data_IF_329596771891
#
_entry.id   IF_329596771891
#
_cell.length_a   1.000
_cell.length_b   1.000
_cell.length_c   1.000
_cell.angle_alpha   90.00
_cell.angle_beta   90.00
_cell.angle_gamma   90.00
#
_symmetry.space_group_name_H-M   'P 1'
#
loop_
_entity.id
_entity.type
_entity.pdbx_description
1 polymer ?
#
# COMPACT_ATOMS: atom_id res chain seq x y z
N UNK A 1 12.37 -30.26 -87.60
CA UNK A 1 13.98 -29.44 -87.38
C UNK A 1 14.00 -28.66 -86.39
N UNK A 2 15.14 -29.47 -85.42
CA UNK A 2 15.25 -29.31 -84.18
C UNK A 2 16.85 -28.40 -84.40
N UNK A 3 16.22 -27.16 -83.42
CA UNK A 3 16.94 -25.85 -82.97
C UNK A 3 17.64 -26.23 -81.65
N UNK A 4 19.31 -26.50 -81.41
CA UNK A 4 19.53 -26.30 -80.12
C UNK A 4 19.95 -24.93 -79.68
N UNK A 5 20.19 -24.64 -78.45
CA UNK A 5 20.48 -23.63 -77.62
C UNK A 5 21.49 -24.12 -76.92
N UNK A 6 23.01 -23.11 -76.64
CA UNK A 6 23.64 -23.02 -76.58
C UNK A 6 23.53 -22.53 -74.59
N UNK A 7 24.09 -23.06 -73.83
CA UNK A 7 24.32 -22.51 -72.42
C UNK A 7 25.62 -21.70 -72.36
N UNK A 8 25.70 -20.30 -72.29
CA UNK A 8 27.37 -20.08 -71.73
C UNK A 8 27.60 -20.24 -70.11
N UNK A 9 28.71 -20.46 -69.52
CA UNK A 9 29.50 -20.95 -68.42
C UNK A 9 29.83 -19.40 -67.73
N UNK A 10 29.65 -18.78 -67.30
CA UNK A 10 30.19 -17.89 -65.69
C UNK A 10 30.82 -18.72 -64.98
N UNK A 11 31.85 -18.68 -64.34
CA UNK A 11 32.18 -19.25 -63.20
C UNK A 11 32.32 -18.43 -61.94
N UNK A 12 31.64 -19.00 -60.75
CA UNK A 12 31.50 -18.81 -59.55
C UNK A 12 32.93 -19.11 -58.21
N UNK A 13 34.02 -18.16 -58.28
CA UNK A 13 34.67 -18.73 -57.00
C UNK A 13 34.30 -19.52 -55.59
N UNK A 14 34.91 -20.38 -54.95
CA UNK A 14 34.59 -21.38 -54.32
C UNK A 14 35.16 -20.65 -52.92
N UNK A 15 34.75 -19.66 -51.98
CA UNK A 15 35.26 -19.47 -50.62
C UNK A 15 34.93 -20.78 -49.70
N UNK A 16 35.97 -21.72 -48.63
CA UNK A 16 36.03 -22.50 -47.95
C UNK A 16 35.51 -21.53 -46.51
N UNK A 17 34.08 -22.14 -45.74
CA UNK A 17 33.45 -21.92 -44.91
C UNK A 17 34.12 -23.03 -43.81
N UNK A 18 35.36 -22.51 -42.51
CA UNK A 18 35.10 -23.55 -41.70
C UNK A 18 34.42 -23.37 -40.71
N UNK A 19 33.30 -25.06 -40.44
CA UNK A 19 32.38 -25.10 -39.34
C UNK A 19 33.20 -25.06 -38.27
N UNK A 20 33.04 -23.55 -37.05
CA UNK A 20 33.44 -23.50 -36.11
C UNK A 20 31.82 -23.91 -35.32
N UNK A 21 32.43 -25.10 -34.19
CA UNK A 21 31.31 -26.04 -33.64
C UNK A 21 30.73 -25.17 -32.63
N UNK A 22 30.03 -24.69 -32.46
CA UNK A 22 29.43 -23.75 -31.31
C UNK A 22 29.09 -24.73 -30.41
N UNK A 23 29.71 -25.23 -29.14
CA UNK A 23 28.84 -25.34 -28.01
C UNK A 23 27.62 -24.07 -27.47
N UNK A 24 26.80 -25.19 -27.65
CA UNK A 24 25.55 -24.51 -27.20
C UNK A 24 26.02 -24.21 -25.63
N UNK A 25 26.65 -23.36 -24.85
CA UNK A 25 26.07 -23.61 -23.41
C UNK A 25 24.75 -23.44 -22.93
N UNK A 26 24.54 -23.93 -22.45
CA UNK A 26 22.86 -24.35 -21.83
C UNK A 26 22.40 -23.34 -20.99
N UNK A 27 21.22 -22.28 -21.26
CA UNK A 27 20.91 -21.05 -20.62
C UNK A 27 21.10 -21.66 -18.84
N UNK A 28 22.26 -21.66 -17.89
CA UNK A 28 22.13 -21.20 -16.80
C UNK A 28 21.03 -20.72 -16.74
N UNK A 29 19.53 -20.76 -16.06
CA UNK A 29 18.79 -19.55 -15.54
C UNK A 29 19.19 -18.84 -14.41
N UNK A 30 19.05 -17.58 -15.18
CA UNK A 30 19.63 -16.58 -14.58
C UNK A 30 18.65 -16.59 -12.91
N UNK A 31 19.96 -16.80 -12.16
CA UNK A 31 20.13 -16.82 -10.76
C UNK A 31 19.03 -15.27 -10.33
N UNK A 32 17.90 -15.98 -9.69
CA UNK A 32 17.35 -14.92 -9.60
C UNK A 32 18.48 -14.03 -7.98
N UNK A 33 18.71 -12.91 -8.63
CA UNK A 33 19.29 -12.16 -7.58
C UNK A 33 19.09 -12.16 -6.21
N UNK A 34 20.14 -12.53 -5.15
CA UNK A 34 19.51 -13.07 -3.25
C UNK A 34 18.77 -11.38 -3.11
N UNK A 35 17.15 -11.71 -1.86
CA UNK A 35 16.61 -10.42 -1.68
C UNK A 35 17.77 -9.43 -1.11
N UNK A 36 17.86 -8.65 -1.30
CA UNK A 36 18.56 -6.86 -0.76
C UNK A 36 17.68 -6.47 0.40
N UNK A 37 18.08 -5.88 1.34
CA UNK A 37 17.22 -5.10 2.61
C UNK A 37 18.07 -3.72 2.12
N UNK A 38 17.26 -2.77 1.98
CA UNK A 38 18.35 -1.22 2.22
C UNK A 38 17.14 0.01 2.68
N UNK A 39 18.18 0.51 3.63
CA UNK A 39 18.01 2.10 4.18
C UNK A 39 17.08 2.99 3.30
N UNK A 40 15.77 3.55 3.66
CA UNK A 40 14.86 4.87 3.00
C UNK A 40 15.34 6.03 3.47
N UNK A 41 15.54 5.90 4.61
CA UNK A 41 15.57 6.89 5.37
C UNK A 41 16.92 7.31 5.29
N UNK A 42 17.79 8.22 4.32
CA UNK A 42 18.87 8.14 3.83
C UNK A 42 18.44 9.85 3.42
N UNK A 43 19.37 10.86 3.40
CA UNK A 43 19.56 11.90 1.96
C UNK A 43 20.14 11.42 1.14
N UNK A 44 20.36 12.19 0.17
CA UNK A 44 21.44 11.89 -1.13
C UNK A 44 22.71 11.89 -0.68
N UNK A 45 23.61 12.49 0.39
CA UNK A 45 24.85 12.49 0.43
C UNK A 45 24.54 11.21 1.07
N UNK A 46 23.82 10.05 0.90
CA UNK A 46 23.72 8.94 2.24
C UNK A 46 23.66 9.01 3.65
N UNK A 47 23.49 10.11 4.32
CA UNK A 47 23.26 10.56 5.88
C UNK A 47 22.17 9.86 6.15
N UNK A 48 21.90 8.86 7.16
CA UNK A 48 20.67 8.71 8.02
C UNK A 48 19.90 9.71 8.45
N UNK A 49 18.65 9.44 8.17
CA UNK A 49 17.35 10.40 8.87
C UNK A 49 17.73 10.80 10.85
N UNK A 50 17.72 11.75 11.02
CA UNK A 50 17.82 12.35 12.61
C UNK A 50 16.55 11.60 13.36
N UNK A 51 15.58 11.50 13.07
CA UNK A 51 14.43 11.76 13.53
C UNK A 51 13.51 10.42 13.15
N UNK A 52 12.57 9.78 13.67
CA UNK A 52 11.30 8.83 13.19
C UNK A 52 11.45 9.10 11.92
N UNK A 53 11.33 7.75 11.14
CA UNK A 53 10.51 7.61 9.09
C UNK A 53 10.11 6.51 9.71
N UNK A 54 8.76 6.75 9.62
CA UNK A 54 7.40 5.96 9.58
C UNK A 54 6.24 6.07 8.63
N UNK A 55 5.71 4.36 8.66
CA UNK A 55 4.68 4.47 7.64
C UNK A 55 4.36 4.31 6.37
N UNK A 56 5.68 3.24 6.12
CA UNK A 56 6.21 3.76 4.43
C UNK A 56 4.83 2.69 3.69
N UNK A 57 4.79 3.18 2.70
CA UNK A 57 3.74 2.51 1.47
C UNK A 57 4.65 2.80 0.07
N UNK A 58 4.29 1.10 -0.63
CA UNK A 58 5.20 1.14 -1.79
C UNK A 58 4.27 1.07 -2.96
N UNK A 59 4.10 1.24 -4.40
CA UNK A 59 3.97 1.04 -5.31
C UNK A 59 3.87 0.12 -6.09
N UNK A 60 2.68 -0.62 -6.64
CA UNK A 60 2.69 -1.91 -7.32
C UNK A 60 3.64 -2.91 -7.63
N UNK A 61 3.93 -2.33 -8.10
CA UNK A 61 5.39 -2.38 -8.95
C UNK A 61 6.61 -2.29 -8.09
N UNK A 62 6.68 -1.98 -6.84
CA UNK A 62 7.94 -2.14 -5.72
C UNK A 62 8.68 -0.77 -6.37
N UNK A 63 8.45 -0.19 -7.16
CA UNK A 63 9.31 0.80 -7.49
C UNK A 63 9.89 2.12 -6.85
N UNK A 64 8.31 2.80 -6.41
CA UNK A 64 8.52 3.97 -5.62
C UNK A 64 8.20 3.68 -3.81
N UNK A 65 9.01 4.03 -3.20
CA UNK A 65 8.41 3.96 -1.58
C UNK A 65 8.14 5.40 -1.50
N UNK A 66 7.07 5.76 -0.55
CA UNK A 66 6.55 6.91 0.53
C UNK A 66 7.21 6.43 1.85
N UNK A 67 7.40 7.43 2.49
CA UNK A 67 6.91 7.37 3.47
C UNK A 67 7.01 8.75 4.92
N UNK A 68 6.79 8.83 5.66
CA UNK A 68 6.55 10.21 6.88
C UNK A 68 7.87 10.01 7.35
N UNK A 69 8.54 10.92 7.77
CA UNK A 69 9.45 11.41 8.29
C UNK A 69 9.79 12.87 8.94
N UNK A 70 9.64 12.93 9.99
CA UNK A 70 10.52 13.66 11.54
C UNK A 70 11.57 14.42 10.80
N UNK A 71 12.30 13.84 10.30
CA UNK A 71 13.78 13.94 10.22
C UNK A 71 14.01 15.20 9.60
N UNK A 72 14.73 16.54 10.57
CA UNK A 72 15.38 17.51 9.67
C UNK A 72 16.10 17.91 8.44
N UNK A 73 16.67 16.41 8.43
CA UNK A 73 18.10 16.31 7.53
C UNK A 73 18.05 15.67 6.33
N UNK A 74 16.88 14.92 6.06
CA UNK A 74 16.73 14.05 4.90
C UNK A 74 16.62 15.34 3.65
N UNK A 75 15.63 16.08 3.76
CA UNK A 75 15.41 17.16 2.69
C UNK A 75 15.23 18.68 3.58
N UNK A 76 16.26 19.36 4.52
CA UNK A 76 15.94 20.29 4.75
C UNK A 76 15.20 21.45 4.53
N UNK A 77 14.37 21.89 5.37
CA UNK A 77 13.18 22.88 4.79
C UNK A 77 14.05 24.24 4.71
N UNK A 78 12.88 24.90 4.02
CA UNK A 78 13.66 26.61 3.76
C UNK A 78 13.35 27.48 5.16
N UNK A 79 14.28 28.65 5.77
CA UNK A 79 13.83 28.77 6.74
C UNK A 79 12.56 29.61 6.80
N UNK A 80 11.35 29.54 6.39
CA UNK A 80 10.33 30.19 6.21
C UNK A 80 9.07 29.33 6.49
N UNK A 81 9.64 27.41 6.05
CA UNK A 81 8.48 26.72 6.17
C UNK A 81 8.68 25.89 7.83
N UNK A 82 7.25 26.08 8.54
CA UNK A 82 7.55 25.67 9.63
C UNK A 82 7.89 24.07 9.98
N UNK A 83 8.78 23.51 10.87
CA UNK A 83 8.43 22.05 11.05
C UNK A 83 7.43 21.34 11.25
N UNK A 84 7.32 20.15 10.19
CA UNK A 84 6.93 19.18 10.55
C UNK A 84 6.98 17.90 9.94
N UNK A 85 6.36 16.68 10.21
CA UNK A 85 6.53 15.67 9.51
C UNK A 85 5.96 15.55 8.36
N UNK A 86 6.74 15.38 7.31
CA UNK A 86 6.98 15.35 5.93
C UNK A 86 6.69 14.09 5.15
N UNK A 87 5.81 14.05 3.81
CA UNK A 87 5.59 12.85 3.11
C UNK A 87 6.98 12.80 2.34
N UNK A 88 7.67 11.94 2.46
CA UNK A 88 8.74 11.23 1.14
C UNK A 88 8.40 10.72 0.14
N UNK A 89 9.06 10.61 -0.93
CA UNK A 89 9.23 9.67 -2.24
C UNK A 89 10.50 9.46 -2.49
N UNK A 90 10.99 7.69 -2.11
CA UNK A 90 11.94 7.28 -2.80
C UNK A 90 12.01 6.92 -4.39
N UNK A 91 12.60 6.97 -5.12
CA UNK A 91 12.94 6.40 -7.07
C UNK A 91 13.85 5.39 -6.35
N UNK A 92 13.41 4.00 -6.72
CA UNK A 92 14.53 2.86 -6.58
C UNK A 92 15.09 2.58 -7.67
N UNK A 93 14.61 3.09 -8.93
CA UNK A 93 15.62 3.35 -10.59
C UNK A 93 16.56 4.57 -10.44
N UNK A 94 16.34 5.46 -9.67
CA UNK A 94 17.22 6.51 -9.82
C UNK A 94 18.02 6.92 -8.25
N UNK A 95 17.21 6.45 -7.07
CA UNK A 95 18.21 6.28 -5.88
C UNK A 95 17.68 7.90 -5.49
N UNK A 96 16.77 8.41 -6.23
CA UNK A 96 16.38 9.83 -5.69
C UNK A 96 15.35 9.91 -4.50
N UNK A 97 15.48 10.78 -3.54
CA UNK A 97 14.43 11.44 -2.24
C UNK A 97 13.68 12.60 -2.91
N UNK A 98 12.60 12.88 -2.69
CA UNK A 98 11.53 13.67 -2.94
C UNK A 98 10.80 14.14 -2.05
N UNK A 99 10.61 15.41 -1.39
CA UNK A 99 9.43 15.76 -0.77
C UNK A 99 8.44 15.95 -1.45
N UNK A 100 7.52 15.29 -1.11
CA UNK A 100 5.99 15.78 -1.67
C UNK A 100 4.41 16.30 -1.66
N UNK A 101 4.68 16.54 0.44
CA UNK A 101 4.40 16.93 0.87
C UNK A 101 4.22 18.64 0.70
N UNK A 102 4.08 19.09 -0.51
CA UNK A 102 4.21 20.06 -0.63
C UNK A 102 2.75 20.94 -1.51
N UNK A 103 2.72 22.65 -1.64
CA UNK A 103 1.91 23.12 -2.27
C UNK A 103 2.02 23.13 -4.03
N UNK A 104 1.38 23.40 -4.71
CA UNK A 104 1.44 23.22 -5.88
C UNK A 104 2.66 24.38 -6.34
N UNK A 105 2.99 25.48 -5.80
CA UNK A 105 4.35 26.40 -5.77
C UNK A 105 5.22 25.75 -5.30
N UNK A 106 5.48 24.07 -4.60
CA UNK A 106 6.82 23.45 -3.66
C UNK A 106 6.69 23.79 -2.48
N UNK A 107 6.13 24.84 -1.55
CA UNK A 107 5.91 25.07 -0.70
C UNK A 107 6.51 23.69 0.52
N UNK A 108 6.53 23.50 1.56
CA UNK A 108 5.92 22.15 2.49
C UNK A 108 4.83 23.02 3.01
N UNK A 109 4.19 21.86 3.58
CA UNK A 109 2.64 21.91 3.99
C UNK A 109 3.02 21.91 5.42
N UNK A 110 2.22 22.53 6.44
CA UNK A 110 2.22 22.73 7.75
C UNK A 110 2.11 21.31 8.57
N UNK A 111 2.10 20.02 7.78
CA UNK A 111 2.17 18.68 8.93
C UNK A 111 1.42 17.70 8.62
N UNK A 112 1.21 16.44 9.03
CA UNK A 112 0.83 15.54 8.78
C UNK A 112 0.12 14.45 9.91
N UNK A 113 -1.19 14.16 9.96
CA UNK A 113 -1.44 13.18 11.38
C UNK A 113 -1.43 11.83 10.97
N UNK A 114 -1.85 10.97 9.73
CA UNK A 114 -2.48 10.14 9.98
C UNK A 114 -1.19 8.67 10.51
N UNK A 115 -1.79 8.05 10.96
CA UNK A 115 -0.63 6.58 11.36
C UNK A 115 -0.97 5.47 10.39
N UNK A 116 -1.22 6.20 8.67
CA UNK A 116 -1.01 5.08 8.04
C UNK A 116 -0.29 5.73 6.68
N UNK A 117 -0.38 4.34 5.87
CA UNK A 117 0.89 4.86 4.50
C UNK A 117 0.19 5.83 3.41
N UNK A 118 1.49 6.75 2.84
CA UNK A 118 0.43 7.98 1.88
C UNK A 118 0.97 6.58 0.63
N UNK A 119 0.19 6.56 0.08
CA UNK A 119 -0.28 5.43 -1.39
C UNK A 119 0.48 6.36 -2.37
N UNK A 120 0.94 5.57 -3.20
CA UNK A 120 1.44 6.30 -4.59
C UNK A 120 1.47 5.30 -5.88
N UNK A 121 1.01 5.42 -6.88
CA UNK A 121 1.08 4.55 -8.05
C UNK A 121 2.17 3.90 -8.98
N UNK A 122 2.28 2.86 -9.29
CA UNK A 122 3.61 2.35 -10.25
C UNK A 122 4.30 3.39 -11.05
N UNK A 123 3.49 4.81 -11.82
CA UNK A 123 4.16 5.38 -12.17
C UNK A 123 4.73 6.72 -11.50
N UNK A 124 4.30 6.77 -10.18
CA UNK A 124 5.11 7.49 -9.42
C UNK A 124 4.01 8.78 -9.33
N UNK A 125 3.70 9.43 -10.61
CA UNK A 125 2.65 10.26 -10.87
C UNK A 125 1.52 11.13 -9.77
N UNK A 126 1.23 9.86 -8.94
CA UNK A 126 0.40 10.28 -8.32
C UNK A 126 0.49 9.48 -6.82
N UNK A 127 0.61 11.00 -5.81
CA UNK A 127 0.58 10.68 -4.22
C UNK A 127 -0.48 11.42 -3.83
N UNK A 128 -0.87 10.55 -2.89
CA UNK A 128 -1.90 10.85 -1.67
C UNK A 128 -1.19 11.07 -0.27
N UNK A 129 -1.78 11.92 0.07
CA UNK A 129 -1.58 11.80 1.53
C UNK A 129 -2.59 13.10 2.20
N UNK A 130 -2.87 13.21 3.58
CA UNK A 130 -3.45 13.63 4.60
C UNK A 130 -2.34 14.73 4.87
N UNK A 131 -3.33 16.07 5.00
CA UNK A 131 -2.32 17.00 6.01
C UNK A 131 -3.18 18.33 6.79
N UNK A 132 -2.20 18.98 7.64
CA UNK A 132 -3.17 20.08 8.54
C UNK A 132 -4.02 21.11 6.90
N UNK A 133 -4.54 22.00 7.10
CA UNK A 133 -5.16 22.75 6.37
C UNK A 133 -4.08 24.01 6.14
N UNK A 134 -3.48 25.02 5.37
CA UNK A 134 -2.77 25.55 5.16
C UNK A 134 -3.41 26.93 5.68
N UNK A 135 -4.67 27.15 5.83
CA UNK A 135 -5.26 28.10 5.87
C UNK A 135 -6.57 27.82 6.73
N UNK A 136 -6.67 28.65 8.03
CA UNK A 136 -7.82 28.84 8.82
C UNK A 136 -8.97 28.83 8.07
N UNK A 137 -10.31 28.35 8.84
CA UNK A 137 -11.43 27.85 8.14
C UNK A 137 -12.23 28.71 9.06
N UNK A 138 -13.83 29.07 8.58
CA UNK A 138 -14.44 29.45 10.24
C UNK A 138 -14.77 27.75 11.18
N UNK A 139 -14.62 26.98 9.90
CA UNK A 139 -15.07 25.15 10.84
C UNK A 139 -13.97 24.66 11.39
N UNK A 140 -12.72 25.68 10.94
CA UNK A 140 -11.71 25.08 11.58
C UNK A 140 -10.28 26.61 11.69
N UNK A 141 -10.64 27.39 12.84
CA UNK A 141 -10.33 28.67 12.89
C UNK A 141 -8.76 28.24 13.55
N UNK A 142 -8.31 27.11 14.14
CA UNK A 142 -6.99 26.32 14.62
C UNK A 142 -6.17 25.43 13.54
N UNK A 143 -6.66 25.55 12.47
CA UNK A 143 -6.06 24.54 11.61
C UNK A 143 -5.89 23.26 12.14
N UNK A 144 -7.06 22.75 12.94
CA UNK A 144 -6.54 21.38 13.34
C UNK A 144 -7.05 20.09 12.40
N UNK A 145 -7.92 20.50 11.77
CA UNK A 145 -8.64 19.45 10.75
C UNK A 145 -7.47 18.94 9.35
N UNK A 146 -7.27 17.62 9.14
CA UNK A 146 -6.60 17.29 8.27
C UNK A 146 -7.35 17.33 6.96
N UNK A 147 -6.92 17.26 6.06
CA UNK A 147 -7.59 17.11 4.61
C UNK A 147 -7.03 16.44 3.66
N UNK A 148 -7.36 15.86 2.54
CA UNK A 148 -6.33 14.54 2.19
C UNK A 148 -6.40 15.45 0.49
N UNK A 149 -5.04 15.46 0.48
CA UNK A 149 -4.48 16.15 -0.83
C UNK A 149 -3.79 15.31 -2.09
N UNK A 150 -4.45 15.37 -3.02
CA UNK A 150 -3.65 14.38 -4.48
C UNK A 150 -2.19 15.36 -4.80
N UNK A 151 -1.27 14.74 -4.88
CA UNK A 151 0.20 15.83 -5.66
C UNK A 151 0.10 14.55 -6.72
N UNK A 152 0.11 15.38 -8.31
CA UNK A 152 0.23 15.25 -9.39
C UNK A 152 1.90 15.46 -9.41
N UNK A 153 2.77 15.06 -10.32
CA UNK A 153 4.08 14.87 -9.90
C UNK A 153 4.36 15.26 -11.91
N UNK A 154 4.64 16.48 -12.75
CA UNK A 154 5.23 16.31 -13.76
C UNK A 154 6.55 16.25 -14.31
N UNK A 155 7.43 15.98 -13.07
CA UNK A 155 9.10 15.92 -13.36
C UNK A 155 9.52 17.01 -13.01
N UNK A 156 10.94 16.86 -12.42
CA UNK A 156 11.89 18.14 -12.51
C UNK A 156 11.02 18.96 -11.28
N UNK A 157 10.31 18.57 -10.29
CA UNK A 157 9.96 19.23 -9.03
C UNK A 157 8.43 19.75 -9.22
N UNK A 158 8.15 19.77 -10.48
CA UNK A 158 6.73 20.84 -10.80
C UNK A 158 5.74 19.47 -10.11
N UNK A 159 4.95 20.24 -9.62
CA UNK A 159 3.54 19.68 -9.69
C UNK A 159 2.51 20.62 -9.10
N UNK A 160 1.35 19.63 -9.61
CA UNK A 160 -0.12 20.19 -8.91
C UNK A 160 -0.76 19.38 -7.63
N UNK A 161 -0.90 20.22 -6.28
CA UNK A 161 -1.09 19.36 -5.08
C UNK A 161 -3.05 19.66 -5.11
N UNK A 162 -4.01 19.13 -5.30
CA UNK A 162 -5.48 19.65 -5.18
C UNK A 162 -5.74 18.78 -4.12
N UNK A 163 -7.01 19.55 -3.40
CA UNK A 163 -7.61 19.18 -2.22
C UNK A 163 -8.71 18.14 -2.82
N UNK A 164 -8.47 17.27 -2.12
CA UNK A 164 -9.73 15.81 -2.56
C UNK A 164 -10.70 15.62 -1.72
N UNK A 165 -10.71 16.34 -0.79
CA UNK A 165 -11.80 16.64 0.33
C UNK A 165 -12.78 17.65 0.77
N UNK A 166 -12.96 18.39 -0.22
CA UNK A 166 -13.94 19.43 -0.40
C UNK A 166 -15.25 19.13 0.06
N UNK A 167 -15.61 19.76 1.34
CA UNK A 167 -17.45 19.91 0.93
C UNK A 167 -17.97 20.30 0.47
N UNK A 168 -19.23 20.13 -0.05
CA UNK A 168 -20.33 20.31 -0.77
C UNK A 168 -20.16 21.79 -1.35
N UNK A 169 -20.10 21.92 -2.63
CA UNK A 169 -19.97 23.58 -3.52
C UNK A 169 -18.60 24.20 -3.06
N UNK A 170 -17.84 22.90 -2.66
CA UNK A 170 -16.42 23.47 -2.62
C UNK A 170 -15.88 24.54 -1.22
N UNK A 171 -16.73 24.41 -0.06
CA UNK A 171 -16.90 24.69 1.08
C UNK A 171 -15.68 23.86 1.62
N UNK A 172 -15.08 24.44 2.56
CA UNK A 172 -13.81 23.79 3.05
C UNK A 172 -14.50 22.42 4.30
N UNK A 173 -13.85 21.41 4.25
CA UNK A 173 -14.65 20.20 5.09
C UNK A 173 -14.93 20.71 6.40
N UNK A 174 -15.69 20.32 7.25
CA UNK A 174 -15.83 20.24 8.36
C UNK A 174 -15.14 19.39 9.81
N UNK A 175 -14.85 18.40 9.07
CA UNK A 175 -14.36 17.29 10.51
C UNK A 175 -12.87 16.69 9.34
N UNK A 176 -11.98 16.21 10.17
CA UNK A 176 -10.92 15.54 10.03
C UNK A 176 -10.89 14.34 9.14
N UNK A 177 -10.12 14.23 7.62
CA UNK A 177 -10.25 13.18 6.97
C UNK A 177 -8.70 13.08 6.78
N UNK A 178 -8.63 10.86 6.32
CA UNK A 178 -7.56 10.58 6.36
C UNK A 178 -7.62 9.42 4.89
N UNK A 179 -6.51 9.52 4.50
CA UNK A 179 -6.43 8.78 2.94
C UNK A 179 -6.49 7.34 3.40
N UNK A 180 -6.92 6.33 2.26
CA UNK A 180 -7.04 5.13 2.25
C UNK A 180 -6.05 4.52 0.83
N UNK A 181 -6.78 5.25 -0.24
CA UNK A 181 -5.81 4.39 -1.04
C UNK A 181 -6.30 5.44 -2.71
N UNK A 182 -5.39 4.89 -3.34
CA UNK A 182 -5.60 5.78 -4.99
C UNK A 182 -5.44 4.58 -6.15
N UNK A 183 -6.66 4.54 -6.64
CA UNK A 183 -5.97 4.10 -8.46
C UNK A 183 -5.37 4.29 -8.53
N UNK A 184 -4.58 3.51 -9.89
CA UNK A 184 -3.35 3.36 -10.57
C UNK A 184 -3.38 4.33 -11.71
N UNK A 185 -4.36 4.97 -12.03
CA UNK A 185 -4.81 6.43 -12.88
C UNK A 185 -4.69 7.71 -12.35
N UNK A 186 -4.96 7.09 -11.07
CA UNK A 186 -4.80 8.48 -9.71
C UNK A 186 -6.26 9.47 -10.44
N UNK A 187 -6.99 8.61 -10.85
CA UNK A 187 -8.51 9.38 -10.90
C UNK A 187 -9.37 9.40 -9.77
N UNK A 188 -9.31 8.31 -9.12
CA UNK A 188 -10.40 7.74 -7.40
C UNK A 188 -9.59 7.68 -6.34
N UNK A 189 -9.52 8.67 -5.21
CA UNK A 189 -8.86 8.53 -4.10
C UNK A 189 -10.04 7.86 -2.77
N UNK A 190 -9.76 7.12 -2.16
CA UNK A 190 -10.54 6.35 -1.41
C UNK A 190 -10.15 7.14 0.12
N UNK A 191 -11.12 7.15 1.13
CA UNK A 191 -10.70 8.24 2.42
C UNK A 191 -11.99 8.11 3.43
N UNK A 192 -11.33 8.16 4.74
CA UNK A 192 -12.24 8.29 5.70
C UNK A 192 -12.27 9.66 6.16
N UNK A 193 -13.47 9.67 6.76
CA UNK A 193 -13.74 11.17 6.95
C UNK A 193 -14.51 11.40 8.13
N UNK A 194 -14.76 12.06 9.12
CA UNK A 194 -15.23 12.55 10.12
C UNK A 194 -16.57 13.82 10.46
N UNK A 195 -16.17 14.45 8.45
CA UNK A 195 -16.86 16.01 8.08
C UNK A 195 -18.17 15.25 7.70
N UNK A 196 -19.29 16.00 7.87
CA UNK A 196 -20.86 15.93 7.66
C UNK A 196 -21.34 17.01 6.84
N UNK A 197 -20.23 17.20 5.46
CA UNK A 197 -20.45 18.17 4.66
C UNK A 197 -19.67 17.62 3.45
N UNK A 198 -19.11 16.44 3.59
CA UNK A 198 -18.48 15.58 2.06
C UNK A 198 -19.76 15.46 1.14
N UNK A 199 -20.32 15.21 1.47
CA UNK A 199 -21.89 14.56 0.67
C UNK A 199 -23.56 15.26 1.51
N UNK A 200 -24.58 15.53 0.61
CA UNK A 200 -25.82 15.76 1.29
C UNK A 200 -26.40 14.40 1.79
N UNK A 201 -27.29 15.11 3.60
CA UNK A 201 -27.66 13.88 3.85
C UNK A 201 -26.73 12.90 5.15
N UNK A 202 -25.43 13.95 5.11
CA UNK A 202 -24.97 13.15 5.92
C UNK A 202 -25.32 13.76 7.55
N UNK A 203 -25.87 12.56 8.53
CA UNK A 203 -26.34 13.52 9.62
C UNK A 203 -25.91 11.98 10.61
N UNK A 204 -24.81 11.02 10.59
CA UNK A 204 -25.44 10.62 11.89
C UNK A 204 -24.05 10.59 12.55
N UNK A 205 -23.56 11.69 12.20
CA UNK A 205 -22.21 12.14 13.75
C UNK A 205 -21.14 11.13 13.42
N UNK A 206 -21.24 10.14 12.58
CA UNK A 206 -20.22 9.16 12.65
C UNK A 206 -18.74 9.07 11.35
N UNK A 207 -17.85 8.31 11.58
CA UNK A 207 -17.02 8.63 10.32
C UNK A 207 -17.37 7.94 9.42
N UNK A 208 -17.31 8.17 7.91
CA UNK A 208 -17.54 7.50 7.14
C UNK A 208 -16.54 6.95 5.97
N UNK A 209 -16.62 6.23 5.26
CA UNK A 209 -15.93 5.75 4.08
C UNK A 209 -16.53 6.68 2.61
N UNK A 210 -15.50 7.18 2.02
CA UNK A 210 -16.04 7.80 0.37
C UNK A 210 -14.93 7.69 0.02
N UNK A 211 -15.27 8.07 -1.38
CA UNK A 211 -14.55 7.71 -2.83
C UNK A 211 -14.83 9.08 -3.89
N UNK A 212 -13.88 9.93 -3.62
CA UNK A 212 -13.65 10.80 -4.71
C UNK A 212 -13.04 10.29 -5.79
N UNK A 213 -13.86 11.02 -6.88
CA UNK A 213 -13.83 10.70 -8.33
C UNK A 213 -13.19 12.48 -8.67
N UNK A 214 -11.57 12.63 -9.22
CA UNK A 214 -10.60 13.67 -9.49
C UNK A 214 -11.07 14.40 -10.70
N UNK A 215 -12.02 13.30 -11.49
CA UNK A 215 -12.17 13.58 -13.32
C UNK A 215 -13.64 14.74 -13.04
N UNK A 216 -14.07 14.04 -11.73
CA UNK A 216 -15.97 14.94 -12.18
C UNK A 216 -15.95 15.74 -10.93
N UNK A 217 -14.63 15.90 -10.12
CA UNK A 217 -14.34 16.37 -9.12
C UNK A 217 -15.85 15.90 -8.10
N UNK A 218 -16.43 14.76 -7.69
CA UNK A 218 -17.63 14.25 -7.25
C UNK A 218 -16.86 13.51 -5.64
N UNK A 219 -17.77 13.95 -4.77
CA UNK A 219 -17.41 12.78 -3.73
C UNK A 219 -18.68 11.50 -3.40
N UNK A 220 -18.64 10.35 -3.26
CA UNK A 220 -20.19 9.51 -2.81
C UNK A 220 -19.19 9.09 -1.84
N UNK A 221 -20.21 8.30 -0.30
CA UNK A 221 -20.22 8.02 0.47
C UNK A 221 -20.14 6.51 -0.17
N UNK A 222 -19.69 5.46 0.50
CA UNK A 222 -19.31 3.97 -0.06
C UNK A 222 -19.75 2.94 1.38
N UNK A 223 -19.38 3.71 2.13
CA UNK A 223 -19.94 2.81 3.88
C UNK A 223 -21.87 3.17 3.72
N UNK A 224 -22.50 2.21 2.61
CA UNK A 224 -24.23 2.24 2.50
C UNK A 224 -24.60 0.70 1.90
N UNK A 225 -25.26 0.50 2.38
CA UNK A 225 -25.94 -0.62 1.70
C UNK A 225 -25.58 -0.83 0.06
N UNK A 226 -26.31 -2.25 -0.18
CA UNK A 226 -26.40 -2.59 -0.95
C UNK A 226 -28.09 -1.79 -1.91
N UNK A 227 -29.04 -0.79 -1.30
CA UNK A 227 -29.59 0.30 -1.65
C UNK A 227 -29.06 1.48 -1.56
N UNK A 228 -28.48 1.85 -1.01
CA UNK A 228 -27.45 3.31 -0.95
C UNK A 228 -27.94 4.07 0.69
N UNK A 229 -28.71 2.64 1.27
CA UNK A 229 -28.69 3.54 3.05
C UNK A 229 -27.39 3.46 3.60
N UNK A 230 -27.27 4.85 4.02
CA UNK A 230 -26.25 5.07 5.10
C UNK A 230 -25.61 4.11 6.19
N UNK A 231 -24.21 3.61 6.78
CA UNK A 231 -24.01 3.13 7.69
C UNK A 231 -24.59 3.86 8.77
N UNK A 232 -25.45 2.88 9.88
CA UNK A 232 -25.42 3.66 11.20
C UNK A 232 -24.69 3.35 12.37
N UNK A 233 -23.13 3.02 12.16
CA UNK A 233 -22.08 3.34 12.95
C UNK A 233 -20.63 3.65 12.21
N UNK A 234 -19.78 3.89 13.05
CA UNK A 234 -18.25 4.12 12.81
C UNK A 234 -18.05 3.46 11.63
N UNK A 235 -16.85 3.98 10.20
CA UNK A 235 -16.70 3.00 9.01
C UNK A 235 -15.42 4.28 9.10
N UNK A 236 -14.10 3.00 8.40
CA UNK A 236 -12.86 3.67 7.99
C UNK A 236 -11.88 2.62 7.75
N UNK A 237 -10.40 3.12 7.73
CA UNK A 237 -9.47 1.78 7.29
C UNK A 237 -9.64 1.83 6.18
N UNK A 238 -10.26 2.21 5.14
CA UNK A 238 -10.34 2.47 3.78
C UNK A 238 -9.41 2.03 2.80
N UNK A 239 -9.36 0.90 2.00
CA UNK A 239 -8.46 0.74 0.77
C UNK A 239 -9.05 0.39 -0.25
N UNK A 240 -8.15 1.20 -1.68
CA UNK A 240 -8.56 1.11 -3.25
C UNK A 240 -7.81 -0.10 -4.19
N UNK A 241 -8.64 -0.78 -4.55
CA UNK A 241 -8.16 -1.68 -5.75
C UNK A 241 -7.56 -0.98 -6.93
N UNK A 242 -6.32 -1.35 -7.86
CA UNK A 242 -5.94 -0.55 -8.49
C UNK A 242 -6.67 0.30 -9.63
N UNK A 243 -7.45 -0.77 -10.03
CA UNK A 243 -8.86 -0.41 -11.10
C UNK A 243 -9.81 0.83 -10.72
N UNK A 244 -9.65 1.25 -9.26
CA UNK A 244 -10.64 2.02 -8.44
C UNK A 244 -12.00 1.60 -8.55
N UNK A 245 -12.03 0.21 -8.89
CA UNK A 245 -13.14 -0.37 -8.71
C UNK A 245 -13.87 -0.75 -7.44
N UNK A 246 -13.60 -1.28 -6.03
CA UNK A 246 -13.75 -2.09 -5.55
C UNK A 246 -12.41 -1.24 -4.17
N UNK A 247 -13.41 -0.81 -2.99
CA UNK A 247 -13.51 -0.12 -1.73
C UNK A 247 -13.85 -1.15 -0.77
N UNK A 248 -12.27 -2.10 -0.10
CA UNK A 248 -12.83 -2.32 1.19
C UNK A 248 -12.43 -1.46 2.27
N UNK A 249 -13.10 -1.64 3.26
CA UNK A 249 -13.24 -1.03 4.53
C UNK A 249 -13.40 -1.91 5.74
N UNK A 250 -13.23 -1.16 7.04
CA UNK A 250 -14.10 -1.47 8.47
C UNK A 250 -15.40 -1.07 8.78
N UNK A 251 -16.07 -1.35 8.82
CA UNK A 251 -17.83 -1.24 10.10
C UNK A 251 -17.86 -1.70 11.10
N UNK A 252 -18.51 -0.42 11.74
CA UNK A 252 -19.06 -1.39 13.38
C UNK A 252 -20.76 -1.60 12.63
N UNK A 253 -20.86 -0.73 11.84
CA UNK A 253 -22.37 -0.79 11.23
C UNK A 253 -23.47 -1.84 10.91
N UNK A 254 -24.53 -1.96 11.26
CA UNK A 254 -25.38 -3.48 11.66
C UNK A 254 -26.07 -3.59 10.10
N UNK A 255 -26.18 -2.63 9.30
CA UNK A 255 -27.11 -2.29 8.17
C UNK A 255 -26.44 -2.12 7.13
N UNK A 256 -25.19 -2.37 6.87
CA UNK A 256 -24.60 -2.85 5.36
C UNK A 256 -25.16 -3.65 4.79
N UNK A 257 -25.14 -4.90 5.34
CA UNK A 257 -25.57 -6.22 4.69
C UNK A 257 -26.65 -6.80 5.44
N UNK A 258 -27.53 -7.80 5.10
CA UNK A 258 -28.67 -8.23 5.97
C UNK A 258 -27.94 -9.68 6.76
N UNK A 259 -28.62 -9.39 7.87
CA UNK A 259 -27.72 -10.41 8.46
C UNK A 259 -26.34 -10.02 9.31
N UNK A 260 -25.93 -8.56 9.79
CA UNK A 260 -25.62 -8.40 10.48
C UNK A 260 -25.71 -8.68 12.22
N UNK A 261 -25.15 -9.16 12.60
CA UNK A 261 -26.02 -9.76 14.11
C UNK A 261 -24.52 -10.06 15.27
N UNK A 262 -23.32 -9.76 15.45
CA UNK A 262 -22.27 -10.09 15.97
C UNK A 262 -21.92 -8.93 16.39
N UNK A 263 -22.65 -7.84 16.50
CA UNK A 263 -22.42 -6.46 16.98
C UNK A 263 -20.35 -5.84 17.50
N UNK A 264 -19.79 -6.82 16.15
CA UNK A 264 -18.30 -6.53 15.97
C UNK A 264 -17.99 -5.28 15.10
N UNK A 265 -16.45 -5.13 14.50
CA UNK A 265 -16.27 -4.16 13.38
C UNK A 265 -15.79 -5.59 12.32
N UNK A 266 -16.61 -5.60 11.02
CA UNK A 266 -16.05 -6.32 10.19
C UNK A 266 -15.90 -5.65 8.87
N UNK A 267 -14.98 -6.71 8.12
CA UNK A 267 -14.77 -5.97 7.03
C UNK A 267 -15.75 -6.23 5.75
N UNK A 268 -16.05 -5.16 5.37
CA UNK A 268 -16.79 -4.89 3.93
C UNK A 268 -16.15 -4.40 2.34
N UNK A 269 -16.79 -4.83 1.83
CA UNK A 269 -16.05 -4.57 0.28
C UNK A 269 -17.66 -3.96 -0.54
N UNK A 270 -17.43 -2.39 -1.05
CA UNK A 270 -18.17 -2.07 -1.77
C UNK A 270 -17.31 -1.80 -3.16
N UNK A 271 -18.55 -2.45 -4.80
CA UNK A 271 -17.91 -2.83 -5.63
C UNK A 271 -18.86 -1.65 -6.54
N UNK A 272 -18.13 -0.14 -6.54
CA UNK A 272 -18.64 0.78 -7.62
C UNK A 272 -19.64 0.39 -8.47
N UNK A 273 -18.97 -0.08 -9.14
CA UNK A 273 -20.00 -0.18 -10.61
C UNK A 273 -21.21 -1.19 -10.30
N UNK A 274 -21.33 -1.64 -9.43
CA UNK A 274 -22.79 -2.65 -8.97
C UNK A 274 -23.40 -1.76 -8.19
N UNK A 275 -23.06 -1.39 -7.42
CA UNK A 275 -23.26 -0.18 -6.26
C UNK A 275 -23.48 -1.81 -4.95
N UNK A 276 -23.02 -3.06 -5.21
CA UNK A 276 -23.17 -3.84 -4.03
C UNK A 276 -22.14 -4.13 -3.28
N UNK A 277 -22.70 -3.56 -1.62
CA UNK A 277 -21.82 -4.14 -0.34
C UNK A 277 -21.95 -5.74 -0.11
N UNK A 278 -20.97 -6.09 0.54
CA UNK A 278 -20.86 -7.61 0.73
C UNK A 278 -20.07 -7.69 1.85
N UNK A 279 -19.97 -8.56 3.17
CA UNK A 279 -18.92 -8.88 3.98
C UNK A 279 -17.54 -9.50 3.62
N UNK A 280 -16.76 -9.54 3.97
CA UNK A 280 -15.61 -10.02 3.73
C UNK A 280 -14.90 -10.71 5.02
N UNK A 281 -15.66 -10.58 6.24
CA UNK A 281 -14.52 -11.21 6.94
C UNK A 281 -16.27 -12.07 7.51
N UNK A 282 -16.31 -13.67 6.34
CA UNK A 282 -16.89 -14.54 6.91
C UNK A 282 -15.96 -16.10 6.71
N UNK A 283 -16.19 -16.95 7.22
CA UNK A 283 -15.92 -18.28 6.67
C UNK A 283 -16.05 -18.90 5.57
N UNK A 284 -15.27 -19.85 5.31
CA UNK A 284 -15.68 -20.64 3.55
C UNK A 284 -17.08 -21.04 3.34
N UNK A 285 -17.71 -20.93 4.73
CA UNK A 285 -19.53 -21.38 5.06
C UNK A 285 -20.54 -19.98 4.45
N UNK A 286 -19.64 -18.87 4.24
CA UNK A 286 -20.40 -17.76 4.57
C UNK A 286 -20.94 -17.22 5.57
N UNK A 287 -20.67 -17.88 7.25
CA UNK A 287 -20.93 -17.28 8.37
C UNK A 287 -19.86 -15.74 8.62
N UNK A 288 -20.61 -14.73 9.13
CA UNK A 288 -19.86 -14.05 9.66
C UNK A 288 -18.89 -14.78 10.82
N UNK A 289 -17.67 -14.11 11.03
CA UNK A 289 -17.01 -14.55 11.90
C UNK A 289 -17.17 -13.95 12.81
N UNK A 290 -16.93 -14.46 14.38
CA UNK A 290 -17.26 -13.99 15.74
C UNK A 290 -16.64 -12.62 16.31
N UNK A 291 -15.26 -12.13 15.76
CA UNK A 291 -14.67 -10.97 16.61
C UNK A 291 -14.67 -10.17 15.57
N UNK A 292 -13.87 -9.06 16.44
CA UNK A 292 -13.51 -7.70 15.21
C UNK A 292 -12.50 -8.06 14.46
N UNK A 293 -12.85 -7.56 13.31
CA UNK A 293 -11.93 -7.42 11.80
C UNK A 293 -11.40 -6.44 11.83
N UNK A 294 -10.10 -5.92 11.28
CA UNK A 294 -9.45 -4.88 10.88
C UNK A 294 -7.97 -5.30 9.79
N UNK A 295 -7.62 -4.11 9.85
CA UNK A 295 -6.68 -3.47 8.61
C UNK A 295 -6.85 -4.58 7.46
N UNK A 296 -7.96 -4.14 6.54
CA UNK A 296 -8.16 -4.81 5.44
C UNK A 296 -7.06 -4.09 4.23
N UNK A 297 -7.10 -5.06 3.12
CA UNK A 297 -5.95 -4.97 2.19
C UNK A 297 -6.55 -5.61 0.97
N UNK A 298 -6.41 -5.37 -0.11
CA UNK A 298 -6.82 -5.79 -1.58
C UNK A 298 -6.77 -5.22 -3.11
N UNK A 299 -6.22 -7.38 -3.48
CA UNK A 299 -5.58 -6.99 -4.71
C UNK A 299 -5.97 -5.47 -5.96
N UNK A 300 -5.13 -5.81 -6.87
CA UNK A 300 -5.60 -5.17 -8.12
C UNK A 300 -7.24 -4.71 -8.77
N UNK A 301 -7.24 -6.43 -8.80
CA UNK A 301 -8.52 -7.08 -9.09
C UNK A 301 -9.43 -7.31 -8.44
N UNK A 302 -9.67 -6.87 -7.06
CA UNK A 302 -10.26 -6.93 -6.07
C UNK A 302 -10.49 -8.44 -5.75
N UNK A 303 -9.89 -9.38 -6.28
CA UNK A 303 -10.34 -11.00 -6.15
C UNK A 303 -9.86 -11.01 -4.47
N UNK A 304 -8.71 -10.92 -4.03
CA UNK A 304 -8.75 -11.19 -3.40
C UNK A 304 -8.50 -10.16 -2.01
N UNK A 305 -8.54 -10.42 -0.85
CA UNK A 305 -9.08 -9.61 0.59
C UNK A 305 -8.09 -9.78 1.35
N UNK A 306 -7.14 -9.12 2.21
CA UNK A 306 -6.85 -9.64 3.40
C UNK A 306 -6.93 -8.93 4.78
N UNK A 307 -6.77 -9.43 5.57
CA UNK A 307 -7.48 -8.98 7.00
C UNK A 307 -6.82 -9.19 8.34
N UNK A 308 -7.12 -8.94 9.32
CA UNK A 308 -6.34 -9.84 10.69
C UNK A 308 -7.95 -10.04 11.07
N UNK A 309 -8.07 -10.70 12.12
CA UNK A 309 -9.08 -11.22 12.67
C UNK A 309 -8.82 -11.09 14.33
N UNK A 310 -9.35 -10.60 15.25
CA UNK A 310 -9.34 -10.58 16.25
C UNK A 310 -10.23 -11.48 17.46
N UNK A 311 -10.70 -12.20 16.94
CA UNK A 311 -11.97 -12.83 17.32
C UNK A 311 -11.87 -14.24 18.58
N UNK A 312 -9.92 -14.38 18.13
CA UNK A 312 -9.49 -15.92 19.56
C UNK A 312 -8.53 -14.82 20.61
N UNK A 313 -7.64 -15.38 21.51
CA UNK A 313 -6.80 -14.97 22.14
C UNK A 313 -5.44 -15.07 21.53
N UNK A 314 -5.39 -15.20 20.32
CA UNK A 314 -4.28 -15.64 19.12
C UNK A 314 -4.46 -14.87 18.05
N UNK A 315 -4.95 -13.96 17.37
CA UNK A 315 -5.35 -12.92 16.39
C UNK A 315 -4.32 -13.55 15.52
N UNK A 316 -5.20 -13.46 14.16
CA UNK A 316 -4.35 -14.34 12.88
C UNK A 316 -4.54 -13.64 11.42
N UNK A 317 -3.96 -13.69 10.59
CA UNK A 317 -4.27 -12.84 9.33
C UNK A 317 -5.01 -14.06 8.30
N UNK A 318 -5.46 -13.26 7.75
CA UNK A 318 -7.12 -14.09 6.66
C UNK A 318 -6.67 -13.66 5.65
N UNK A 319 -6.91 -14.32 4.76
CA UNK A 319 -6.96 -13.70 2.94
C UNK A 319 -8.77 -14.61 2.71
N UNK A 320 -9.34 -13.75 2.07
CA UNK A 320 -11.01 -13.73 1.43
C UNK A 320 -10.58 -14.07 -0.07
N UNK A 321 -10.62 -15.52 -1.03
CA UNK A 321 -10.76 -15.27 -2.67
C UNK A 321 -12.29 -15.06 -2.51
N UNK A 322 -12.83 -14.10 -2.95
CA UNK A 322 -14.40 -13.85 -3.37
C UNK A 322 -14.86 -14.66 -4.52
N UNK A 323 -13.73 -14.92 -5.35
CA UNK A 323 -14.32 -15.69 -6.47
C UNK A 323 -14.45 -16.91 -6.14
N UNK A 324 -13.48 -18.05 -5.43
CA UNK A 324 -13.63 -18.96 -4.97
C UNK A 324 -14.60 -19.19 -3.30
N UNK A 325 -14.68 -18.27 -3.23
CA UNK A 325 -15.67 -18.27 -1.74
C UNK A 325 -14.63 -19.00 -0.69
N UNK A 326 -13.86 -18.83 -0.47
CA UNK A 326 -12.70 -19.72 0.49
C UNK A 326 -12.05 -18.19 1.28
N UNK A 327 -11.80 -18.44 3.06
CA UNK A 327 -11.48 -17.83 3.53
C UNK A 327 -10.34 -18.61 4.56
N UNK A 328 -9.14 -18.34 4.33
CA UNK A 328 -7.81 -19.24 4.82
C UNK A 328 -6.97 -18.16 5.71
N UNK A 329 -6.27 -18.93 6.66
CA UNK A 329 -5.54 -18.29 7.67
C UNK A 329 -3.91 -18.09 6.94
N UNK A 330 -3.63 -17.50 6.54
CA UNK A 330 -2.22 -17.35 5.80
C UNK A 330 -1.24 -16.79 7.06
N UNK A 331 -0.85 -16.23 7.94
CA UNK A 331 -0.06 -16.43 9.66
C UNK A 331 -0.04 -17.65 9.73
N UNK A 332 0.93 -18.39 8.80
CA UNK A 332 0.85 -20.04 8.89
C UNK A 332 2.90 -20.50 8.18
N UNK A 333 3.10 -21.25 8.82
CA UNK A 333 4.56 -21.86 8.95
C UNK A 333 4.96 -22.56 7.31
N UNK A 334 5.54 -23.02 6.76
CA UNK A 334 5.85 -23.68 5.47
C UNK A 334 5.09 -24.69 5.79
N UNK A 335 4.69 -25.30 6.64
CA UNK A 335 3.84 -26.87 6.84
C UNK A 335 2.67 -26.49 7.51
N UNK A 336 1.89 -24.96 7.19
CA UNK A 336 0.73 -24.65 7.23
C UNK A 336 -0.06 -24.61 8.49
N UNK A 337 1.08 -24.43 9.53
CA UNK A 337 0.77 -24.27 11.32
C UNK A 337 0.34 -23.34 11.56
N UNK A 338 -0.31 -22.74 11.46
CA UNK A 338 -0.63 -21.44 12.11
C UNK A 338 0.43 -20.69 13.21
N UNK A 339 1.19 -19.53 13.13
CA UNK A 339 1.14 -18.98 14.20
C UNK A 339 1.25 -18.58 15.63
N UNK A 340 1.92 -19.45 16.91
CA UNK A 340 1.72 -19.47 18.00
C UNK A 340 1.89 -18.07 18.37
N UNK A 341 1.96 -16.80 18.23
CA UNK A 341 1.36 -15.50 18.39
C UNK A 341 0.68 -14.83 17.58
N UNK A 342 0.05 -13.55 18.11
CA UNK A 342 -0.39 -12.63 17.33
C UNK A 342 0.20 -11.77 16.63
N UNK A 343 -0.74 -12.35 15.07
CA UNK A 343 -0.47 -11.89 13.84
C UNK A 343 -1.35 -10.72 13.00
N UNK A 344 -0.99 -9.68 12.76
CA UNK A 344 -1.88 -8.34 12.28
C UNK A 344 -1.13 -7.59 11.37
N UNK A 345 -1.52 -6.83 11.27
CA UNK A 345 -1.37 -5.45 10.01
C UNK A 345 -1.55 -6.30 8.70
N UNK A 346 -1.94 -7.11 8.01
CA UNK A 346 -1.70 -7.46 6.52
C UNK A 346 -1.72 -6.49 5.56
N UNK A 347 -0.75 -6.62 4.62
CA UNK A 347 -1.01 -6.07 3.37
C UNK A 347 -0.49 -7.18 1.72
N UNK A 348 -1.50 -6.99 1.26
CA UNK A 348 -1.55 -7.78 -0.10
C UNK A 348 -0.78 -7.41 -1.36
N UNK A 349 -0.30 -7.77 -2.14
CA UNK A 349 0.48 -7.30 -3.14
C UNK A 349 -0.35 -7.17 -4.40
N UNK A 350 -0.04 -6.11 -5.39
CA UNK A 350 -1.41 -6.05 -6.82
C UNK A 350 -1.76 -7.43 -7.47
N UNK A 351 -1.40 -8.19 -7.71
CA UNK A 351 -1.14 -9.85 -8.00
C UNK A 351 -2.07 -10.42 -7.25
N UNK A 352 -2.31 -10.25 -5.81
CA UNK A 352 -2.54 -11.01 -5.24
C UNK A 352 -1.74 -12.47 -4.69
N UNK A 353 -0.40 -12.31 -5.17
CA UNK A 353 0.44 -13.47 -4.89
C UNK A 353 0.66 -13.39 -2.85
N UNK A 354 1.26 -12.38 -2.78
CA UNK A 354 1.89 -11.89 -2.18
C UNK A 354 1.49 -10.91 -0.72
N UNK A 355 1.60 -11.70 0.69
CA UNK A 355 0.73 -11.63 1.34
C UNK A 355 1.91 -10.73 2.58
N UNK A 356 2.37 -9.78 3.31
CA UNK A 356 3.20 -9.53 4.20
C UNK A 356 2.25 -9.12 5.68
N UNK A 357 3.00 -9.15 6.85
CA UNK A 357 2.00 -9.41 7.72
C UNK A 357 3.14 -9.15 9.29
N UNK A 358 2.65 -8.62 10.50
CA UNK A 358 3.42 -8.68 11.61
C UNK A 358 2.86 -9.30 12.58
N UNK A 359 4.11 -10.26 13.22
CA UNK A 359 3.46 -11.27 13.80
C UNK A 359 4.79 -11.22 15.20
N UNK A 360 4.42 -11.68 16.22
CA UNK A 360 4.80 -12.09 17.47
C UNK A 360 5.38 -13.91 17.81
N UNK A 361 5.15 -14.32 16.52
CA UNK A 361 4.78 -16.07 16.46
C UNK A 361 6.58 -16.43 16.68
N UNK A 362 6.73 -17.29 16.78
CA UNK A 362 8.06 -17.96 17.40
C UNK A 362 8.72 -19.52 16.54
N UNK A 363 6.90 -19.63 15.99
CA UNK A 363 7.11 -20.66 15.27
C UNK A 363 6.71 -20.72 13.27
N UNK A 364 6.91 -19.31 12.81
CA UNK A 364 6.94 -19.34 11.60
C UNK A 364 7.70 -19.13 10.61
N UNK A 365 9.15 -19.31 11.02
CA UNK A 365 10.26 -19.09 10.58
C UNK A 365 11.20 -19.51 11.62
N UNK A 366 12.26 -20.92 11.62
CA UNK A 366 13.11 -21.14 13.25
C UNK A 366 14.27 -20.19 13.09
N UNK A 367 13.71 -19.95 14.49
CA UNK A 367 15.17 -19.15 15.48
C UNK A 367 15.01 -17.83 15.20
N UNK A 368 13.53 -17.25 14.39
CA UNK A 368 12.82 -16.72 14.45
C UNK A 368 12.56 -15.95 16.01
N UNK A 369 12.80 -14.53 16.06
CA UNK A 369 11.74 -14.25 17.42
C UNK A 369 11.34 -12.95 17.72
N UNK A 370 10.68 -12.55 18.99
CA UNK A 370 10.18 -10.98 18.45
C UNK A 370 9.25 -10.43 17.87
N UNK A 371 8.86 -9.30 17.45
CA UNK A 371 7.96 -8.75 16.35
C UNK A 371 8.52 -8.52 15.23
N UNK A 372 8.38 -9.41 14.49
CA UNK A 372 8.84 -9.57 12.86
C UNK A 372 7.72 -9.09 11.97
N UNK A 373 8.15 -8.56 10.21
CA UNK A 373 7.62 -8.92 9.03
C UNK A 373 7.99 -10.42 8.82
N UNK A 374 6.64 -10.58 8.37
CA UNK A 374 7.12 -12.27 7.30
C UNK A 374 6.32 -11.99 6.29
N UNK A 375 6.38 -12.44 4.88
CA UNK A 375 6.14 -12.51 3.88
C UNK A 375 5.37 -14.18 3.43
N UNK A 376 4.44 -14.26 2.92
CA UNK A 376 3.47 -14.99 2.67
C UNK A 376 3.69 -15.31 1.05
N UNK A 377 4.22 -15.93 0.36
CA UNK A 377 4.01 -16.38 -0.87
C UNK A 377 2.66 -17.67 -1.56
N UNK A 378 1.35 -17.29 -1.37
CA UNK A 378 0.28 -17.83 -1.22
C UNK A 378 0.27 -18.62 -2.30
N UNK A 379 1.06 -18.44 -3.80
CA UNK A 379 1.61 -19.70 -5.10
C UNK A 379 2.20 -20.82 -4.30
N UNK A 380 3.40 -20.46 -3.83
CA UNK A 380 4.22 -21.53 -3.11
C UNK A 380 4.21 -21.88 -2.20
N UNK A 381 3.07 -21.68 -1.09
CA UNK A 381 2.84 -22.47 0.10
C UNK A 381 4.24 -21.54 0.94
N UNK A 382 4.97 -20.48 0.81
CA UNK A 382 6.37 -20.21 1.34
C UNK A 382 6.14 -18.88 2.22
N UNK A 383 6.51 -19.15 3.76
CA UNK A 383 6.71 -17.67 4.52
C UNK A 383 7.71 -17.69 4.28
N UNK A 384 8.15 -16.79 4.35
CA UNK A 384 9.67 -15.94 4.84
C UNK A 384 9.74 -14.49 5.76
N UNK A 385 11.09 -14.45 6.33
CA UNK A 385 11.40 -13.35 6.81
C UNK A 385 11.47 -11.99 6.06
N UNK A 386 10.28 -11.29 6.09
CA UNK A 386 10.45 -10.03 5.20
C UNK A 386 11.30 -8.82 5.69
N UNK A 387 11.74 -8.96 7.24
CA UNK A 387 12.45 -8.13 8.07
C UNK A 387 13.86 -8.41 8.67
N UNK A 388 14.38 -9.25 6.93
CA UNK A 388 15.68 -10.08 7.25
C UNK A 388 16.73 -8.56 7.03
N UNK A 389 17.91 -9.16 7.06
CA UNK A 389 19.12 -8.72 7.07
C UNK A 389 19.62 -9.09 5.74
N UNK A 390 20.53 -8.39 4.82
CA UNK A 390 21.18 -9.21 4.12
C UNK A 390 22.15 -10.02 4.30
N UNK A 391 22.75 -10.37 5.39
CA UNK A 391 22.41 -11.78 5.52
C UNK A 391 21.85 -12.67 6.15
N UNK A 392 21.03 -12.26 5.93
CA UNK A 392 19.60 -13.03 6.33
C UNK A 392 19.27 -13.19 7.51
N UNK A 393 19.80 -12.51 8.19
CA UNK A 393 19.63 -12.71 9.92
C UNK A 393 18.45 -11.30 10.11
N UNK A 394 17.06 -12.05 10.91
CA UNK A 394 16.48 -11.22 11.81
C UNK A 394 16.53 -9.98 11.80
N UNK A 395 15.71 -9.08 12.12
CA UNK A 395 15.75 -7.27 12.67
C UNK A 395 16.27 -7.93 14.07
N UNK A 396 16.95 -7.18 14.62
CA UNK A 396 17.52 -7.02 15.93
C UNK A 396 16.68 -5.79 16.95
N UNK A 397 15.76 -5.55 16.60
CA UNK A 397 14.74 -4.23 16.97
C UNK A 397 13.37 -4.59 16.30
N UNK A 398 12.32 -3.79 17.30
CA UNK A 398 10.88 -3.88 16.72
C UNK A 398 10.95 -3.65 15.19
N UNK A 399 9.75 -4.38 14.76
CA UNK A 399 9.49 -3.96 13.31
C UNK A 399 7.77 -3.97 12.81
N UNK A 400 7.20 -2.52 12.20
CA UNK A 400 5.87 -2.67 12.20
C UNK A 400 5.66 -2.17 10.51
N UNK A 401 4.27 -2.00 10.74
CA UNK A 401 3.68 -1.36 9.58
C UNK A 401 4.09 -1.41 7.67
N UNK A 402 4.55 -3.15 7.46
CA UNK A 402 4.56 -3.28 6.16
C UNK A 402 3.89 -3.29 5.30
N UNK A 403 3.85 -2.84 4.25
CA UNK A 403 3.51 -2.53 2.78
C UNK A 403 4.12 -4.01 1.56
N UNK A 404 3.31 -5.07 0.96
CA UNK A 404 3.70 -5.87 -0.14
C UNK A 404 3.58 -5.19 -1.31
N UNK A 405 4.35 -5.21 -2.24
CA UNK A 405 4.18 -5.39 -3.44
C UNK A 405 4.49 -6.58 -4.01
N UNK A 406 4.44 -6.40 -5.99
CA UNK A 406 4.87 -7.80 -5.97
C UNK A 406 6.61 -8.18 -6.46
N UNK A 407 7.91 -6.99 -6.12
CA UNK A 407 8.85 -6.81 -6.28
C UNK A 407 9.57 -6.94 -5.11
N UNK A 408 8.92 -6.96 -3.15
CA UNK A 408 9.24 -6.62 -2.61
C UNK A 408 8.40 -5.69 -1.47
N UNK A 409 8.52 -5.51 0.28
CA UNK A 409 7.87 -5.57 1.33
C UNK A 409 8.67 -3.95 1.84
N UNK A 410 8.15 -2.73 2.29
CA UNK A 410 8.51 -1.68 2.90
C UNK A 410 7.63 -1.95 4.24
N UNK A 411 9.15 -1.61 5.37
CA UNK A 411 8.72 -1.69 6.35
C UNK A 411 9.14 -0.86 7.42
N UNK A 412 8.85 -0.72 8.63
CA UNK A 412 9.89 0.62 9.49
C UNK A 412 10.15 -0.81 10.66
N UNK A 413 11.73 0.06 11.43
CA UNK A 413 12.11 -0.91 11.90
C UNK A 413 13.08 0.23 13.14
N UNK A 414 12.97 -0.58 14.09
CA UNK A 414 14.39 0.42 15.44
C UNK A 414 15.38 -0.84 15.14
N UNK A 415 15.38 -1.66 14.17
CA UNK A 415 16.65 -2.55 14.14
C UNK A 415 17.87 -2.14 13.67
N UNK A 416 19.12 -2.15 14.18
CA UNK A 416 20.05 -1.50 14.01
C UNK A 416 20.90 -2.59 13.09
N UNK A 417 20.62 -3.82 12.22
CA UNK A 417 21.61 -4.92 12.18
C UNK A 417 20.78 -4.68 10.42
N UNK A 418 20.11 -3.93 9.89
CA UNK A 418 19.49 -3.58 8.67
C UNK A 418 20.27 -2.68 7.59
N UNK A 419 21.37 -2.75 8.05
CA UNK A 419 22.35 -1.25 7.53
C UNK A 419 21.71 -0.60 7.87
N UNK A 420 21.33 0.41 8.79
CA UNK A 420 21.00 1.72 9.02
C UNK A 420 21.75 2.38 10.54
N UNK A 421 22.24 3.44 11.33
CA UNK A 421 22.76 3.52 12.23
C UNK A 421 21.55 3.71 13.54
N UNK A 422 22.39 3.42 14.33
CA UNK A 422 21.89 2.97 16.01
C UNK A 422 21.28 4.10 16.71
N UNK A 423 20.43 5.04 15.93
CA UNK A 423 20.22 6.50 16.60
C UNK A 423 18.81 6.40 17.31
N UNK A 424 18.34 5.05 17.79
CA UNK A 424 17.11 5.25 18.66
C UNK A 424 15.95 5.64 17.95
N UNK A 425 16.12 5.57 16.31
CA UNK A 425 14.51 5.97 15.84
C UNK A 425 14.27 5.19 14.89
N UNK A 426 12.92 4.81 14.61
CA UNK A 426 12.38 3.87 13.72
C UNK A 426 12.97 4.68 12.04
N UNK A 427 12.96 3.38 11.20
CA UNK A 427 13.76 4.11 9.81
C UNK A 427 13.13 3.05 8.64
N UNK A 428 12.79 3.71 7.88
CA UNK A 428 12.35 2.47 6.73
C UNK A 428 12.98 1.89 5.90
N UNK A 429 12.74 0.63 5.48
CA UNK A 429 13.63 0.16 4.78
C UNK A 429 12.87 -0.62 3.33
N UNK A 430 13.42 -1.45 2.58
CA UNK A 430 13.10 -1.72 0.91
C UNK A 430 13.75 -3.44 1.21
N UNK A 431 12.84 -4.50 1.22
CA UNK A 431 13.48 -5.81 1.14
C UNK A 431 12.84 -6.03 -0.43
N UNK A 432 13.54 -6.15 -1.38
CA UNK A 432 13.44 -7.18 -2.41
C UNK A 432 12.93 -8.80 -2.69
N UNK A 433 12.51 -9.24 -3.41
CA UNK A 433 12.24 -10.74 -3.08
C UNK A 433 13.24 -11.29 -4.42
#
# INVERSE_FOLDING_TARGET
MRIPRTVATVGAAVAGLTATAVVLAGTAGAATAAPTTILLSRNQAGVDGNLHSMFPGISRDGRFVTFRSNATNLIPRKPNEPPARDVYLWDRTSGQLEAVSVDTAGHRLPGHSGGGPSPVTSSGRFVAFDSLVARPTPADPGHQNFDVFLRTRFGHGAGRTDDVTPGLGGAPANGSSSVGGISEDGRFVALTSAASNLVAGDSNGRSDVFLRDNGYHMTIRVSVSSTGVAGNDDSGNAQLSANGRYVVYVSRATNLVPGDTNGVADIFLFDRFTRRTERISVDSAGKQLPGDSDYPSVSDDGRYVAFGSFGSTNPQVYVRDRVAGTTTVVSVNNHGVPGDGVSSHPSISGSGRYVSFQSFARNLVPGVSGNEIYVRDLVKHKTSLGSAGNDGSAADGPTFFAQVSDAGVAFQSLARNLGGHANGNYQVYLRTF
#
